data_IF_520468357098
#
_entry.id   IF_520468357098
#
_cell.length_a   1.000
_cell.length_b   1.000
_cell.length_c   1.000
_cell.angle_alpha   90.00
_cell.angle_beta   90.00
_cell.angle_gamma   90.00
#
_symmetry.space_group_name_H-M   'P 1'
#
loop_
_entity.id
_entity.type
_entity.pdbx_description
1 polymer ?
#
# COMPACT_ATOMS: atom_id res chain seq x y z
N UNK A 1 -31.56 -61.89 -1.96
CA UNK A 1 -30.45 -61.46 -1.37
C UNK A 1 -29.69 -60.97 -1.94
N UNK A 2 -29.19 -59.54 -1.09
CA UNK A 2 -27.81 -59.05 -1.41
C UNK A 2 -28.50 -57.55 -1.79
N UNK A 3 -28.67 -56.66 -1.15
CA UNK A 3 -28.23 -55.23 -1.77
C UNK A 3 -26.73 -54.76 -1.73
N UNK A 4 -26.35 -53.81 -2.29
CA UNK A 4 -25.27 -52.45 -1.72
C UNK A 4 -24.09 -52.89 -3.01
N UNK A 5 -23.77 -51.42 -3.36
CA UNK A 5 -22.74 -50.80 -3.03
C UNK A 5 -22.66 -49.36 -4.00
N UNK A 6 -23.23 -48.10 -3.44
CA UNK A 6 -23.16 -46.78 -4.19
C UNK A 6 -23.06 -46.17 -3.35
N UNK A 7 -21.81 -45.70 -2.75
CA UNK A 7 -21.86 -44.52 -1.18
C UNK A 7 -20.04 -44.32 -1.64
N UNK A 8 -19.79 -43.43 -2.54
CA UNK A 8 -18.35 -43.06 -1.98
C UNK A 8 -18.20 -41.95 -3.17
N UNK A 9 -19.12 -41.24 -3.60
CA UNK A 9 -18.60 -39.73 -4.84
C UNK A 9 -18.85 -38.96 -4.37
N UNK A 10 -19.58 -38.55 -3.60
CA UNK A 10 -20.37 -37.23 -2.99
C UNK A 10 -19.19 -36.35 -2.23
N UNK A 11 -18.92 -36.87 -1.45
CA UNK A 11 -17.73 -35.96 -0.23
C UNK A 11 -17.08 -35.21 -0.83
N UNK A 12 -16.31 -35.27 -1.69
CA UNK A 12 -15.59 -34.11 -2.23
C UNK A 12 -15.56 -32.96 -2.72
N UNK A 13 -16.45 -32.55 -3.56
CA UNK A 13 -17.22 -31.50 -4.16
C UNK A 13 -17.82 -30.45 -2.87
N UNK A 14 -17.94 -30.56 -1.46
CA UNK A 14 -18.23 -29.53 -0.55
C UNK A 14 -16.82 -28.95 -0.01
N UNK A 15 -15.85 -29.45 0.20
CA UNK A 15 -14.62 -29.03 0.76
C UNK A 15 -14.08 -28.01 0.00
N UNK A 16 -14.02 -27.84 -1.54
CA UNK A 16 -13.43 -26.69 -2.10
C UNK A 16 -14.44 -25.12 -2.07
N UNK A 17 -16.02 -25.12 -2.18
CA UNK A 17 -16.34 -24.12 -1.82
C UNK A 17 -16.76 -23.60 -0.74
N UNK A 18 -15.56 -24.23 0.08
CA UNK A 18 -15.74 -23.41 1.71
C UNK A 18 -14.43 -22.69 1.99
N UNK A 19 -13.10 -23.13 1.46
CA UNK A 19 -11.93 -22.17 0.91
C UNK A 19 -11.95 -21.21 0.03
N UNK A 20 -12.95 -20.93 -0.73
CA UNK A 20 -13.05 -19.76 -1.62
C UNK A 20 -13.57 -18.61 -1.02
N UNK A 21 -14.66 -18.64 -0.09
CA UNK A 21 -14.86 -17.70 0.87
C UNK A 21 -14.53 -16.65 1.94
N UNK A 22 -13.11 -17.87 2.39
CA UNK A 22 -12.05 -16.96 3.14
C UNK A 22 -11.20 -16.26 2.81
N UNK A 23 -10.91 -15.56 1.36
CA UNK A 23 -10.15 -14.93 0.88
C UNK A 23 -10.83 -13.27 0.39
N UNK A 24 -12.02 -13.50 0.31
CA UNK A 24 -12.60 -12.31 -0.15
C UNK A 24 -13.21 -10.68 1.17
N UNK A 25 -12.96 -11.70 2.37
CA UNK A 25 -13.57 -10.89 3.48
C UNK A 25 -12.19 -10.00 4.08
N UNK A 26 -11.45 -9.80 3.52
CA UNK A 26 -9.97 -9.16 4.55
C UNK A 26 -10.24 -7.60 3.80
N UNK A 27 -11.35 -7.29 3.07
CA UNK A 27 -10.97 -5.92 2.46
C UNK A 27 -12.23 -4.87 2.72
N UNK A 28 -13.23 -5.44 3.81
CA UNK A 28 -13.99 -4.49 4.08
C UNK A 28 -13.88 -3.75 5.69
N UNK A 29 -13.35 -3.84 6.19
CA UNK A 29 -12.51 -2.91 7.66
C UNK A 29 -11.74 -1.79 7.71
N UNK A 30 -12.09 -0.67 7.16
CA UNK A 30 -11.11 0.92 7.12
C UNK A 30 -12.56 1.68 6.74
N UNK A 31 -13.87 1.79 7.40
CA UNK A 31 -14.51 3.45 7.00
C UNK A 31 -14.89 3.34 8.38
N UNK A 32 -14.11 3.92 9.68
CA UNK A 32 -13.95 4.21 10.98
C UNK A 32 -13.78 6.04 10.79
N UNK A 33 -14.55 6.76 10.85
CA UNK A 33 -14.95 7.70 10.86
C UNK A 33 -13.69 9.16 10.66
N UNK A 34 -13.60 9.61 9.50
CA UNK A 34 -12.68 10.82 8.86
C UNK A 34 -13.38 11.79 9.25
N UNK A 35 -13.12 12.36 11.09
CA UNK A 35 -13.44 14.11 11.49
C UNK A 35 -11.36 14.61 11.30
N UNK A 36 -11.18 15.09 9.84
CA UNK A 36 -9.10 15.13 10.18
C UNK A 36 -9.32 16.15 9.02
N UNK A 37 -9.34 17.70 9.06
CA UNK A 37 -9.55 19.02 8.24
C UNK A 37 -8.05 18.44 7.96
N UNK A 38 -7.37 17.05 7.35
CA UNK A 38 -5.53 17.22 7.45
C UNK A 38 -5.40 16.78 6.16
N UNK A 39 -4.74 16.94 5.38
CA UNK A 39 -4.03 16.81 3.81
C UNK A 39 -3.46 15.56 4.01
N UNK A 40 -3.89 14.42 3.51
CA UNK A 40 -3.78 13.14 3.59
C UNK A 40 -3.03 12.58 2.35
N UNK A 41 -2.18 12.44 1.88
CA UNK A 41 -1.82 11.53 1.14
C UNK A 41 -1.35 10.03 1.28
N UNK A 42 -2.67 9.00 0.24
CA UNK A 42 -2.12 7.62 0.63
C UNK A 42 -1.84 6.70 -0.38
N UNK A 43 -1.14 6.01 -0.97
CA UNK A 43 -1.05 5.12 -1.56
C UNK A 43 -0.71 3.03 -1.36
N UNK A 44 -1.02 2.31 -2.00
CA UNK A 44 -0.88 1.15 -2.09
C UNK A 44 -0.62 0.82 -3.23
N UNK A 45 0.22 -0.32 -3.27
CA UNK A 45 0.26 -1.53 -4.62
C UNK A 45 1.11 -2.53 -4.05
N UNK A 46 0.65 -3.83 -4.64
CA UNK A 46 0.92 -4.88 -4.63
C UNK A 46 1.02 -5.89 -6.31
N UNK A 47 1.82 -6.54 -6.42
CA UNK A 47 1.80 -7.07 -7.18
C UNK A 47 2.14 -9.17 -6.77
N UNK A 48 1.73 -10.03 -7.72
CA UNK A 48 1.91 -11.16 -7.16
C UNK A 48 2.04 -11.93 -8.81
N UNK A 49 2.93 -12.83 -8.50
CA UNK A 49 4.01 -13.53 -10.15
C UNK A 49 2.68 -14.45 -10.77
N UNK A 50 1.96 -14.25 -9.88
CA UNK A 50 0.70 -15.73 -10.27
C UNK A 50 -0.35 -14.69 -11.30
N UNK A 51 -0.15 -13.32 -11.78
CA UNK A 51 -1.13 -12.88 -12.49
C UNK A 51 -1.90 -11.50 -11.71
N UNK A 52 -1.38 -11.30 -10.95
CA UNK A 52 -2.42 -10.29 -9.71
C UNK A 52 -1.46 -8.77 -9.82
N UNK A 53 -1.96 -7.79 -10.11
CA UNK A 53 -1.43 -6.72 -9.41
C UNK A 53 -2.58 -5.30 -9.29
N UNK A 54 -2.92 -4.83 -8.07
CA UNK A 54 -3.69 -4.33 -7.86
C UNK A 54 -3.00 -2.97 -6.83
N UNK A 55 -3.42 -1.62 -7.41
CA UNK A 55 -2.75 -0.41 -6.23
C UNK A 55 -4.15 0.53 -6.48
N UNK A 56 -3.65 1.28 -5.33
CA UNK A 56 -5.00 2.22 -5.06
C UNK A 56 -4.28 3.72 -4.72
N UNK A 57 -4.51 4.83 -4.75
CA UNK A 57 -3.72 5.85 -4.39
C UNK A 57 -5.10 6.81 -4.17
N UNK A 58 -4.68 8.09 -3.06
CA UNK A 58 -6.00 8.64 -2.55
C UNK A 58 -5.31 10.16 -2.28
N UNK A 59 -5.99 11.38 -2.31
CA UNK A 59 -5.68 12.54 -1.51
C UNK A 59 -7.05 13.02 -0.91
N UNK A 60 -7.45 13.34 0.39
CA UNK A 60 -7.99 13.61 1.10
C UNK A 60 -7.65 14.86 2.11
N UNK A 61 -8.24 16.17 0.99
CA UNK A 61 -7.49 17.40 1.83
C UNK A 61 -8.27 18.40 1.51
N UNK A 62 -8.20 19.98 1.73
CA UNK A 62 -9.45 20.73 1.00
C UNK A 62 -8.33 21.55 0.32
N UNK A 63 -7.35 21.33 -0.05
CA UNK A 63 -6.42 21.63 -1.03
C UNK A 63 -6.84 20.99 -2.81
N UNK A 64 -5.37 21.33 -3.34
CA UNK A 64 -5.30 20.80 -4.52
C UNK A 64 -4.82 19.31 -4.69
N UNK A 65 -5.23 18.27 -5.34
CA UNK A 65 -4.66 16.99 -5.28
C UNK A 65 -4.52 16.69 -6.32
N UNK A 66 -3.23 15.81 -6.77
CA UNK A 66 -3.37 14.62 -7.65
C UNK A 66 -2.96 13.65 -7.61
N UNK A 67 -3.63 12.28 -7.87
CA UNK A 67 -4.20 10.82 -7.79
C UNK A 67 -3.97 10.26 -9.19
N UNK A 68 -2.69 8.91 -9.01
CA UNK A 68 -2.75 8.38 -9.72
C UNK A 68 -2.72 6.67 -9.82
N UNK A 69 -3.55 6.22 -10.09
CA UNK A 69 -3.26 4.56 -10.03
C UNK A 69 -2.73 3.72 -11.69
N UNK A 70 -1.83 3.08 -11.35
CA UNK A 70 -1.54 2.55 -12.60
C UNK A 70 -1.51 0.53 -12.77
N UNK A 71 -2.01 -0.28 -13.21
CA UNK A 71 -2.05 -1.18 -12.96
C UNK A 71 -1.68 -2.40 -14.03
N UNK A 72 -1.05 -3.45 -14.43
CA UNK A 72 -0.54 -4.01 -15.67
C UNK A 72 -0.88 -5.21 -14.86
N UNK A 73 -1.09 -6.54 -16.00
CA UNK A 73 -0.98 -7.72 -15.29
C UNK A 73 -0.67 -8.37 -16.89
N UNK A 74 0.22 -9.44 -16.83
CA UNK A 74 0.93 -10.23 -17.90
C UNK A 74 1.86 -11.08 -17.51
N UNK A 75 3.28 -10.85 -18.35
CA UNK A 75 4.16 -11.63 -17.89
C UNK A 75 5.06 -10.48 -16.58
N UNK A 76 4.75 -9.66 -16.73
CA UNK A 76 5.30 -9.00 -15.47
C UNK A 76 3.83 -8.17 -15.39
N UNK A 77 3.39 -8.19 -13.95
CA UNK A 77 2.46 -7.88 -13.13
C UNK A 77 3.05 -6.63 -12.62
N UNK A 78 2.70 -5.40 -12.73
CA UNK A 78 3.44 -4.04 -12.31
C UNK A 78 1.79 -3.02 -11.69
N UNK A 79 1.90 -2.81 -10.33
CA UNK A 79 1.23 -2.08 -9.71
C UNK A 79 1.62 -0.50 -9.30
N UNK A 80 1.28 0.58 -9.47
CA UNK A 80 1.80 1.57 -8.89
C UNK A 80 0.60 2.64 -8.58
N UNK A 81 0.64 3.09 -7.69
CA UNK A 81 -0.03 4.20 -6.79
C UNK A 81 0.65 5.51 -6.39
N UNK A 82 0.37 6.34 -6.84
CA UNK A 82 0.75 7.71 -6.52
C UNK A 82 -0.12 8.82 -6.64
N UNK A 83 0.38 9.56 -5.53
CA UNK A 83 -1.05 10.74 -4.62
C UNK A 83 0.00 11.84 -4.06
N UNK A 84 -0.68 13.22 -5.00
CA UNK A 84 0.24 14.22 -3.97
C UNK A 84 -1.04 15.82 -3.87
N UNK A 85 -0.57 16.41 -2.95
CA UNK A 85 -1.82 17.56 -2.40
C UNK A 85 -0.78 18.69 -1.58
N UNK A 86 -1.56 19.24 -2.07
CA UNK A 86 -0.72 21.02 -1.80
C UNK A 86 -2.08 21.43 -0.95
N UNK A 87 -1.93 21.91 0.41
CA UNK A 87 -3.26 22.74 1.09
C UNK A 87 -2.42 23.98 1.76
N UNK A 88 -3.53 24.29 2.84
CA UNK A 88 -3.09 25.34 3.81
C UNK A 88 -1.99 24.20 4.91
N UNK A 89 -1.87 23.35 5.47
CA UNK A 89 -1.12 23.10 6.12
C UNK A 89 0.12 22.41 5.52
N UNK A 90 0.25 22.04 4.33
CA UNK A 90 1.51 21.64 3.69
C UNK A 90 1.57 20.98 2.19
N UNK A 91 2.71 20.26 2.14
CA UNK A 91 2.40 19.08 1.19
C UNK A 91 2.81 18.14 1.39
N UNK A 92 1.84 17.40 0.82
CA UNK A 92 1.85 15.71 1.39
C UNK A 92 1.93 15.10 -0.08
N UNK A 93 2.88 13.56 0.11
CA UNK A 93 3.38 12.76 -0.90
C UNK A 93 3.17 11.64 -0.46
N UNK A 94 2.65 10.81 -1.32
CA UNK A 94 2.84 9.05 -1.04
C UNK A 94 2.80 8.41 -2.39
N UNK A 95 3.63 7.45 -2.54
CA UNK A 95 3.96 6.74 -3.78
C UNK A 95 4.51 5.46 -3.57
N UNK A 96 3.79 4.44 -4.07
CA UNK A 96 3.88 3.15 -3.59
C UNK A 96 4.02 2.18 -5.61
N UNK A 97 4.72 1.26 -5.13
CA UNK A 97 5.07 0.49 -6.55
C UNK A 97 5.38 -0.94 -5.91
N UNK A 98 5.19 -1.83 -7.07
CA UNK A 98 5.00 -3.53 -6.91
C UNK A 98 5.21 -3.88 -8.19
N UNK A 99 5.95 -4.38 -8.49
CA UNK A 99 6.59 -5.93 -9.63
C UNK A 99 6.63 -6.72 -9.07
N UNK A 100 6.02 -8.37 -9.66
CA UNK A 100 6.25 -9.22 -9.94
C UNK A 100 6.06 -9.77 -11.10
N UNK A 101 7.14 -10.76 -11.71
CA UNK A 101 6.89 -11.61 -12.62
C UNK A 101 6.92 -12.93 -12.73
N UNK A 102 6.50 -13.98 -13.37
CA UNK A 102 6.74 -15.24 -13.87
C UNK A 102 8.05 -15.85 -13.65
N UNK A 103 8.50 -15.14 -14.56
CA UNK A 103 10.11 -15.45 -14.95
C UNK A 103 11.02 -15.08 -13.75
N UNK A 104 11.18 -13.66 -13.02
CA UNK A 104 11.90 -13.27 -12.17
C UNK A 104 11.79 -14.20 -10.50
N UNK A 105 13.06 -14.58 -10.19
CA UNK A 105 13.09 -15.47 -8.79
C UNK A 105 12.55 -14.53 -7.83
N UNK A 106 12.17 -12.64 -7.87
CA UNK A 106 11.54 -11.94 -6.92
C UNK A 106 10.40 -11.69 -7.15
N UNK A 107 9.59 -10.69 -6.66
CA UNK A 107 7.98 -9.72 -6.08
C UNK A 107 9.02 -8.97 -5.27
N UNK A 108 9.01 -7.76 -5.99
CA UNK A 108 9.48 -6.47 -4.82
C UNK A 108 8.25 -5.38 -5.01
N UNK A 109 7.99 -4.80 -3.82
CA UNK A 109 7.43 -3.34 -3.81
C UNK A 109 7.95 -2.57 -3.11
N UNK A 110 7.77 -1.54 -3.02
CA UNK A 110 8.64 -0.08 -2.48
C UNK A 110 7.05 0.77 -2.27
N UNK A 111 7.23 1.68 -1.01
CA UNK A 111 6.60 2.76 -0.93
C UNK A 111 7.40 4.03 -0.48
N UNK A 112 6.91 5.67 -0.49
CA UNK A 112 7.84 6.42 0.10
C UNK A 112 6.73 7.46 0.40
N UNK A 113 6.83 8.10 1.63
CA UNK A 113 5.63 9.12 2.10
C UNK A 113 6.80 10.29 2.53
N UNK A 114 5.85 11.56 2.03
CA UNK A 114 6.55 12.24 2.33
C UNK A 114 5.25 13.63 2.79
N UNK A 115 5.52 14.51 4.14
CA UNK A 115 4.77 15.83 4.20
C UNK A 115 5.93 16.41 4.48
N UNK A 116 5.38 17.80 4.32
CA UNK A 116 6.62 18.80 4.60
C UNK A 116 5.19 19.96 4.76
N UNK A 117 4.82 20.46 6.53
CA UNK A 117 3.83 21.34 6.84
C UNK A 117 4.34 22.44 6.60
N UNK A 118 3.55 23.51 6.59
CA UNK A 118 3.30 24.77 6.35
C UNK A 118 5.07 25.52 7.23
N UNK A 119 4.58 25.21 8.29
CA UNK A 119 5.62 24.92 9.19
C UNK A 119 7.46 24.73 9.58
N UNK A 120 7.88 24.41 8.25
CA UNK A 120 8.94 23.49 7.60
C UNK A 120 8.72 22.07 8.28
N UNK A 121 8.08 21.47 9.19
CA UNK A 121 8.28 20.43 10.07
C UNK A 121 7.99 19.38 8.60
N UNK A 122 9.03 18.41 8.57
CA UNK A 122 8.69 17.16 7.79
C UNK A 122 8.87 15.89 8.24
N UNK A 123 7.96 15.04 8.14
CA UNK A 123 7.77 13.93 8.18
C UNK A 123 8.34 12.78 7.06
N UNK A 124 8.57 11.71 7.02
CA UNK A 124 8.82 10.93 5.95
C UNK A 124 8.90 9.56 6.36
N UNK A 125 8.63 8.67 5.60
CA UNK A 125 8.59 7.11 6.01
C UNK A 125 8.93 6.35 3.97
N UNK A 126 9.19 5.56 4.73
CA UNK A 126 9.38 4.60 3.49
C UNK A 126 9.41 2.90 3.79
N UNK A 127 9.64 2.15 2.85
CA UNK A 127 9.62 0.69 3.02
C UNK A 127 9.65 -0.37 1.50
N UNK A 128 10.60 -1.52 1.65
CA UNK A 128 10.84 -2.36 0.54
C UNK A 128 10.00 -3.61 1.23
N UNK A 129 9.82 -4.63 0.22
CA UNK A 129 9.43 -6.08 0.32
C UNK A 129 9.71 -6.43 -0.75
N UNK A 130 10.85 -7.83 -0.31
CA UNK A 130 11.00 -8.61 -1.11
C UNK A 130 10.47 -10.13 -1.22
N UNK A 131 10.02 -10.55 -1.64
CA UNK A 131 9.42 -11.97 -1.61
C UNK A 131 9.95 -12.90 -2.84
N UNK A 132 11.01 -14.01 -2.28
CA UNK A 132 11.64 -14.63 -3.21
C UNK A 132 11.17 -15.92 -3.05
N UNK A 133 11.07 -16.84 -4.04
CA UNK A 133 11.07 -18.36 -3.90
C UNK A 133 10.86 -19.17 -5.41
N UNK A 134 10.11 -20.13 -5.32
CA UNK A 134 10.27 -20.51 -6.78
C UNK A 134 8.64 -20.62 -6.99
N UNK A 135 7.95 -20.54 -6.36
CA UNK A 135 6.71 -20.89 -7.42
C UNK A 135 5.35 -19.77 -7.17
N UNK A 136 5.21 -19.09 -5.72
CA UNK A 136 4.31 -17.98 -5.36
C UNK A 136 5.29 -16.73 -4.96
N UNK A 137 4.85 -15.72 -5.23
CA UNK A 137 5.47 -14.60 -4.75
C UNK A 137 5.09 -13.45 -5.05
N UNK A 138 4.07 -12.70 -3.72
CA UNK A 138 4.14 -11.27 -4.02
C UNK A 138 4.14 -10.48 -3.02
N UNK A 139 4.33 -9.57 -3.81
CA UNK A 139 4.69 -8.43 -2.42
C UNK A 139 3.78 -7.16 -2.35
N UNK A 140 4.06 -6.22 -1.67
CA UNK A 140 2.97 -5.38 -0.74
C UNK A 140 3.67 -4.34 -0.73
N UNK A 141 3.48 -2.92 -1.00
CA UNK A 141 3.95 -1.90 -0.44
C UNK A 141 2.95 -0.69 0.02
N UNK A 142 2.55 -0.13 1.27
CA UNK A 142 1.57 0.85 1.09
C UNK A 142 2.15 2.35 1.91
N UNK A 143 1.49 3.24 2.20
CA UNK A 143 1.49 4.14 3.35
C UNK A 143 0.80 5.01 3.08
N UNK A 144 1.07 6.43 3.86
CA UNK A 144 0.46 7.56 4.02
C UNK A 144 1.25 8.60 4.28
N UNK A 145 0.92 9.94 4.15
CA UNK A 145 1.71 11.33 4.62
C UNK A 145 0.69 12.28 4.83
N UNK A 146 0.14 12.77 5.93
CA UNK A 146 -0.41 13.59 6.57
C UNK A 146 -0.10 15.07 7.22
N UNK A 147 -0.40 15.93 6.81
CA UNK A 147 -0.25 17.56 7.97
C UNK A 147 -1.55 17.72 8.67
N UNK A 148 -1.19 18.18 9.52
CA UNK A 148 -2.25 19.28 10.04
C UNK A 148 -1.73 20.55 10.43
N UNK A 149 -2.38 21.47 11.15
CA UNK A 149 -2.14 22.78 11.73
C UNK A 149 -0.79 22.46 12.80
N UNK A 150 -0.24 21.74 12.93
CA UNK A 150 0.26 21.26 14.20
C UNK A 150 1.51 20.29 14.48
N UNK A 151 1.17 19.56 13.07
CA UNK A 151 1.91 17.73 13.11
C UNK A 151 1.98 17.19 11.90
N UNK A 152 3.27 17.03 10.95
CA UNK A 152 3.44 16.41 9.92
C UNK A 152 3.42 14.82 10.25
N UNK A 153 2.91 13.58 9.40
CA UNK A 153 2.96 12.44 10.01
C UNK A 153 3.20 11.70 8.68
N UNK A 154 4.04 10.93 8.68
CA UNK A 154 4.18 9.63 7.67
C UNK A 154 4.17 7.91 8.34
N UNK A 155 3.64 7.59 7.62
CA UNK A 155 3.47 5.67 7.89
C UNK A 155 3.68 5.02 6.71
N UNK A 156 4.46 4.25 6.90
CA UNK A 156 4.67 3.12 6.15
C UNK A 156 4.83 1.58 6.33
N UNK A 157 3.98 0.58 5.45
CA UNK A 157 3.57 -0.70 5.48
C UNK A 157 4.53 -1.39 4.14
N UNK A 158 5.28 -2.79 4.55
CA UNK A 158 6.26 -3.51 3.76
C UNK A 158 5.65 -4.86 3.93
N UNK A 159 4.83 -5.89 3.21
CA UNK A 159 4.89 -7.28 3.67
C UNK A 159 4.82 -7.96 1.90
N UNK A 160 4.45 -9.05 2.07
CA UNK A 160 4.42 -10.00 1.07
C UNK A 160 4.08 -11.64 1.88
N UNK A 161 3.87 -12.12 0.94
CA UNK A 161 3.54 -13.83 0.61
C UNK A 161 4.30 -14.66 -0.13
N UNK A 162 4.83 -15.96 0.33
CA UNK A 162 6.01 -16.82 -0.33
C UNK A 162 5.11 -17.98 -0.14
N UNK A 163 5.61 -19.48 -1.06
CA UNK A 163 5.23 -20.88 -0.72
C UNK A 163 6.35 -21.17 0.84
N UNK A 164 5.74 -21.98 0.94
CA UNK A 164 6.83 -22.57 1.89
C UNK A 164 7.84 -22.96 1.74
N UNK A 165 8.85 -22.99 0.50
CA UNK A 165 10.33 -22.61 0.08
C UNK A 165 10.54 -21.45 -0.05
N UNK A 166 9.94 -20.29 -0.26
CA UNK A 166 10.37 -19.03 0.05
C UNK A 166 10.59 -17.72 0.85
N UNK A 167 11.12 -17.13 0.66
CA UNK A 167 11.46 -15.95 2.33
C UNK A 167 10.50 -14.57 1.71
N UNK A 168 10.60 -13.84 2.74
CA UNK A 168 9.77 -12.50 2.34
C UNK A 168 10.48 -11.54 3.55
N UNK A 169 11.31 -10.61 3.08
CA UNK A 169 11.56 -9.36 3.51
C UNK A 169 11.20 -8.35 3.33
N UNK A 170 11.18 -7.61 4.27
CA UNK A 170 10.35 -6.44 4.97
C UNK A 170 10.83 -5.47 5.59
N UNK A 171 11.20 -4.26 5.33
CA UNK A 171 12.22 -3.39 6.16
C UNK A 171 10.78 -2.26 5.33
N UNK A 172 10.55 -1.50 6.81
CA UNK A 172 10.40 0.54 6.76
C UNK A 172 11.45 0.93 7.53
N UNK A 173 11.35 2.54 7.18
CA UNK A 173 12.27 3.37 7.84
C UNK A 173 11.11 4.50 8.02
N UNK A 174 11.24 5.30 8.80
CA UNK A 174 11.06 6.81 9.77
C UNK A 174 11.90 7.50 9.42
N UNK A 175 11.55 8.53 9.27
CA UNK A 175 12.07 10.14 9.22
C UNK A 175 11.58 11.15 9.93
N UNK A 176 11.82 11.98 10.95
CA UNK A 176 10.96 13.05 11.57
C UNK A 176 12.12 14.26 11.09
N UNK A 177 11.69 15.26 11.23
CA UNK A 177 12.36 16.64 11.42
C UNK A 177 11.30 17.64 12.16
N UNK A 178 11.74 18.30 13.11
CA UNK A 178 10.67 18.55 13.55
C UNK A 178 10.76 20.28 13.31
N UNK A 179 9.73 21.13 13.22
CA UNK A 179 9.12 22.52 13.08
C UNK A 179 10.52 23.37 13.00
N UNK A 180 11.47 24.23 12.24
CA UNK A 180 12.79 25.27 12.48
C UNK A 180 11.60 26.25 12.33
N UNK A 181 11.90 26.65 13.96
CA UNK A 181 11.36 28.07 14.09
C UNK A 181 10.70 29.12 13.50
N UNK A 182 9.55 29.84 13.82
CA UNK A 182 8.35 30.74 12.60
C UNK A 182 9.45 31.60 11.91
N UNK A 183 8.91 30.94 10.52
CA UNK A 183 9.51 31.83 9.69
C UNK A 183 8.80 33.10 9.52
N UNK A 184 9.95 34.47 10.04
CA UNK A 184 9.64 35.12 10.22
C UNK A 184 9.04 35.88 8.95
N UNK A 185 7.55 36.11 8.72
CA UNK A 185 7.24 36.92 7.15
C UNK A 185 8.34 37.57 6.49
N UNK A 186 8.95 37.10 5.48
CA UNK A 186 9.52 38.24 5.04
C UNK A 186 8.50 39.36 4.40
N UNK A 187 8.88 40.24 5.01
CA UNK A 187 7.87 41.21 4.57
C UNK A 187 8.42 41.69 3.31
N UNK A 188 7.91 41.81 2.14
CA UNK A 188 8.31 41.88 1.09
C UNK A 188 7.80 44.06 1.43
N UNK A 189 8.67 44.41 0.90
CA UNK A 189 8.76 45.87 0.91
C UNK A 189 8.16 46.02 -0.44
N UNK A 190 7.19 46.37 -0.90
CA UNK A 190 7.14 47.31 -1.88
C UNK A 190 7.40 48.37 -2.34
#
# INVERSE_FOLDING_TARGET
MTSATATSKLETTRLHKLVVLGAASAMSLMLLASTARAGEASSSATASNLGTAAATAGYNGDGRGYVQTQTRTGNVNVARGVAVGVDQNGITFSASNAVASRFLPAAVASNLNITIGFNGQVASSGGISVAQGPFQRTASAGGFASNNRFNATAGSTAGGSTDRFGTVRANTFSRSTPARLPITPLRWRR
#
